data_IF_866627930123
#
_entry.id   IF_866627930123
#
_cell.length_a   1.000
_cell.length_b   1.000
_cell.length_c   1.000
_cell.angle_alpha   90.00
_cell.angle_beta   90.00
_cell.angle_gamma   90.00
#
_symmetry.space_group_name_H-M   'P 1'
#
loop_
_entity.id
_entity.type
_entity.pdbx_description
1 polymer ?
#
# COMPACT_ATOMS: atom_id res chain seq x y z
N UNK A 1 7.13 -6.84 7.27
CA UNK A 1 7.88 -6.83 8.68
C UNK A 1 8.34 -5.70 9.27
N UNK A 2 7.38 -5.87 10.31
CA UNK A 2 7.36 -4.34 11.73
C UNK A 2 9.04 -4.20 12.07
N UNK A 3 9.82 -3.31 11.78
CA UNK A 3 10.66 -2.82 12.87
C UNK A 3 10.33 -1.83 13.45
N UNK A 4 10.98 -2.23 14.81
CA UNK A 4 10.56 -1.44 16.11
C UNK A 4 11.37 -0.73 16.25
N UNK A 5 11.65 0.53 17.20
CA UNK A 5 12.60 1.38 17.85
C UNK A 5 12.68 0.96 18.82
N UNK A 6 13.65 0.51 19.85
CA UNK A 6 13.74 -0.04 21.22
C UNK A 6 14.27 1.85 22.32
N UNK A 7 13.14 1.74 23.03
CA UNK A 7 13.13 3.33 22.83
C UNK A 7 13.35 4.10 25.00
N UNK A 8 13.72 2.27 25.70
CA UNK A 8 14.19 1.93 26.63
C UNK A 8 15.42 3.05 27.39
N UNK A 9 15.80 3.79 28.75
CA UNK A 9 13.89 3.92 29.49
C UNK A 9 12.48 4.93 29.05
N UNK A 10 12.08 3.60 29.27
CA UNK A 10 10.23 4.55 28.26
C UNK A 10 9.39 4.42 29.71
N UNK A 11 9.73 4.41 30.65
CA UNK A 11 9.19 4.91 31.97
C UNK A 11 8.30 6.78 31.79
N UNK A 12 7.44 6.65 31.61
CA UNK A 12 6.89 8.36 31.91
C UNK A 12 6.87 8.61 30.25
N UNK A 13 6.27 8.02 29.19
CA UNK A 13 5.57 9.21 28.06
C UNK A 13 4.62 9.49 28.49
N UNK A 14 4.17 10.95 28.63
CA UNK A 14 2.28 11.35 29.00
C UNK A 14 2.19 11.63 27.57
N UNK A 15 0.85 11.71 27.02
CA UNK A 15 -0.03 11.48 25.89
C UNK A 15 0.30 12.66 25.05
N UNK A 16 0.72 13.92 25.72
CA UNK A 16 1.34 15.13 25.11
C UNK A 16 2.95 14.64 24.37
N UNK A 17 3.23 14.13 24.87
CA UNK A 17 4.93 13.87 24.25
C UNK A 17 5.02 12.98 23.20
N UNK A 18 6.13 13.84 22.48
CA UNK A 18 6.29 13.42 21.28
C UNK A 18 8.06 12.98 20.43
N UNK A 19 7.83 12.26 19.95
CA UNK A 19 8.67 11.40 19.51
C UNK A 19 9.38 12.02 17.60
N UNK A 20 10.49 12.89 17.50
CA UNK A 20 10.98 13.57 16.31
C UNK A 20 12.24 12.37 15.97
N UNK A 21 11.70 12.08 14.72
CA UNK A 21 13.00 11.51 14.04
C UNK A 21 13.68 12.43 12.93
N UNK A 22 14.94 12.04 13.18
CA UNK A 22 16.21 12.49 12.56
C UNK A 22 16.60 11.54 11.69
N UNK A 23 16.97 11.94 10.03
CA UNK A 23 17.85 11.15 9.19
C UNK A 23 18.94 12.02 9.07
N UNK A 24 20.31 11.53 9.25
CA UNK A 24 21.51 12.37 8.51
C UNK A 24 21.52 13.97 9.50
N UNK A 25 20.97 13.78 10.70
CA UNK A 25 20.75 15.60 11.28
C UNK A 25 19.85 16.62 10.82
N UNK A 26 18.96 15.91 10.44
CA UNK A 26 18.00 16.33 9.99
C UNK A 26 16.43 15.81 10.08
N UNK A 27 15.71 17.16 10.65
CA UNK A 27 14.00 16.32 11.11
C UNK A 27 13.12 16.00 10.07
N UNK A 28 12.95 14.76 10.09
CA UNK A 28 11.90 14.37 8.75
C UNK A 28 10.20 13.88 9.58
N UNK A 29 10.05 13.21 10.60
CA UNK A 29 9.05 13.06 11.27
C UNK A 29 8.98 13.31 12.44
N UNK A 30 7.69 13.16 12.96
CA UNK A 30 7.20 12.94 14.18
C UNK A 30 6.23 11.72 14.49
N UNK A 31 5.93 11.30 15.66
CA UNK A 31 4.99 10.28 16.42
C UNK A 31 4.57 10.99 17.59
N UNK A 32 2.93 10.57 18.35
CA UNK A 32 3.08 11.40 19.49
C UNK A 32 2.97 9.75 20.02
N UNK A 33 3.67 10.11 21.67
CA UNK A 33 3.80 8.61 22.47
C UNK A 33 2.63 7.84 22.75
N UNK A 34 1.97 7.80 22.21
CA UNK A 34 0.26 6.88 22.63
C UNK A 34 0.55 6.08 21.20
N UNK A 35 1.00 6.56 20.30
CA UNK A 35 1.25 5.67 18.88
C UNK A 35 2.23 4.99 19.34
N UNK A 36 2.85 4.46 20.76
CA UNK A 36 3.47 3.29 21.11
C UNK A 36 2.57 2.42 21.08
N UNK A 37 3.37 0.60 20.82
CA UNK A 37 2.73 -0.19 20.75
C UNK A 37 1.72 -1.15 22.06
N UNK A 38 0.35 -1.46 22.42
CA UNK A 38 -0.29 -1.43 23.13
C UNK A 38 0.29 -2.82 24.03
N UNK A 39 1.47 -3.72 23.25
CA UNK A 39 1.92 -4.84 23.58
C UNK A 39 3.49 -4.95 24.76
N UNK A 40 4.17 -3.38 24.48
CA UNK A 40 5.05 -2.72 24.82
C UNK A 40 5.21 -1.58 25.01
N UNK A 41 5.00 -0.17 25.79
CA UNK A 41 5.53 1.13 25.99
C UNK A 41 6.47 1.54 25.43
N UNK A 42 7.39 0.50 24.97
CA UNK A 42 9.18 0.89 24.93
C UNK A 42 9.23 1.02 23.33
N UNK A 43 8.47 -0.26 23.02
CA UNK A 43 8.82 0.23 21.15
C UNK A 43 8.09 0.71 20.27
N UNK A 44 8.53 1.30 19.47
CA UNK A 44 7.86 2.81 18.16
C UNK A 44 7.96 1.40 16.92
N UNK A 45 6.51 1.85 16.50
CA UNK A 45 6.88 1.16 14.90
C UNK A 45 7.43 2.05 14.17
N UNK A 46 8.88 1.87 13.71
CA UNK A 46 9.90 2.72 12.63
C UNK A 46 8.62 3.15 11.58
N UNK A 47 9.40 4.72 11.15
CA UNK A 47 8.62 4.86 10.20
C UNK A 47 9.70 4.89 8.89
N UNK A 48 9.49 4.13 7.98
CA UNK A 48 10.52 3.66 7.16
C UNK A 48 10.49 4.51 6.14
N UNK A 49 9.08 5.35 5.75
CA UNK A 49 8.99 6.13 4.77
C UNK A 49 10.02 7.57 4.60
N UNK A 50 10.30 7.58 5.76
CA UNK A 50 11.74 8.75 6.46
C UNK A 50 13.18 8.00 5.95
N UNK A 51 13.40 6.83 5.15
CA UNK A 51 14.43 6.53 4.73
C UNK A 51 14.68 5.98 3.06
N UNK A 52 15.67 6.75 2.68
CA UNK A 52 16.29 6.52 1.26
C UNK A 52 16.62 4.75 1.02
N UNK A 53 15.94 4.54 -0.32
CA UNK A 53 16.04 3.22 -0.22
C UNK A 53 17.81 3.03 -0.50
N UNK A 54 18.40 1.97 -0.31
CA UNK A 54 19.82 1.48 -0.44
C UNK A 54 20.83 2.24 -0.21
N UNK A 55 20.48 3.26 0.83
CA UNK A 55 21.56 4.38 0.99
C UNK A 55 21.45 4.24 2.52
N UNK A 56 22.54 4.57 2.81
CA UNK A 56 23.32 4.15 4.44
C UNK A 56 22.68 6.35 4.99
N UNK A 57 21.73 5.48 6.10
CA UNK A 57 21.38 6.71 6.75
C UNK A 57 21.61 7.08 8.59
N UNK A 58 21.92 7.65 8.96
CA UNK A 58 22.13 7.85 10.23
C UNK A 58 20.67 8.58 11.09
N UNK A 59 19.88 7.10 11.38
CA UNK A 59 18.62 7.74 12.30
C UNK A 59 19.02 8.01 13.51
N UNK A 60 18.50 9.07 13.64
CA UNK A 60 17.87 9.05 15.58
C UNK A 60 16.43 9.66 15.59
N UNK A 61 16.37 9.60 16.85
CA UNK A 61 15.27 10.21 17.66
C UNK A 61 15.35 11.12 18.70
N UNK A 62 14.67 12.25 18.67
CA UNK A 62 14.82 12.95 20.41
C UNK A 62 13.23 12.49 20.70
N UNK A 63 12.98 12.57 21.94
CA UNK A 63 11.78 12.70 23.16
C UNK A 63 11.54 14.11 23.75
N UNK A 64 10.59 14.73 23.19
CA UNK A 64 10.01 16.39 23.65
C UNK A 64 9.00 15.76 24.49
N UNK A 65 8.84 16.45 25.20
CA UNK A 65 7.30 16.83 26.32
C UNK A 65 6.51 17.75 25.33
N UNK A 66 5.30 17.75 25.73
CA UNK A 66 4.51 18.45 25.15
C UNK A 66 4.06 20.24 25.34
N UNK A 67 5.28 20.38 27.08
CA UNK A 67 5.85 21.83 27.15
C UNK A 67 6.85 21.80 26.17
N UNK A 68 7.93 20.95 25.55
CA UNK A 68 8.98 21.60 24.72
C UNK A 68 10.22 21.21 25.20
N UNK A 69 9.92 20.36 26.70
CA UNK A 69 11.25 19.71 26.96
C UNK A 69 11.97 18.51 26.11
N UNK A 70 13.03 18.82 25.98
CA UNK A 70 13.87 17.15 25.75
C UNK A 70 14.09 16.17 26.74
N UNK A 71 13.11 15.07 26.72
CA UNK A 71 13.37 14.30 27.95
C UNK A 71 14.78 13.32 27.62
N UNK A 72 14.81 12.61 26.35
CA UNK A 72 15.52 11.37 25.54
C UNK A 72 15.94 12.17 24.38
N UNK A 73 17.55 11.96 24.04
CA UNK A 73 18.11 12.19 22.66
C UNK A 73 18.63 10.56 22.24
N UNK A 74 18.26 9.99 21.49
CA UNK A 74 19.15 8.83 21.16
C UNK A 74 20.70 9.26 19.98
N UNK A 75 21.29 8.04 20.45
CA UNK A 75 22.28 7.88 19.58
C UNK A 75 22.21 7.58 18.01
N UNK A 76 22.77 8.42 17.00
CA UNK A 76 22.78 7.74 15.64
C UNK A 76 23.45 6.41 15.64
N UNK A 77 22.25 5.87 14.25
CA UNK A 77 22.60 4.54 14.33
C UNK A 77 22.00 4.23 12.85
N UNK A 78 23.30 3.46 12.15
CA UNK A 78 23.85 2.99 11.05
C UNK A 78 22.59 2.22 10.40
N UNK A 79 21.72 2.76 9.86
CA UNK A 79 20.39 1.95 9.04
C UNK A 79 20.37 2.39 7.30
N UNK A 80 20.65 0.66 6.77
CA UNK A 80 20.39 0.67 5.38
C UNK A 80 18.77 0.00 4.72
N UNK A 81 18.19 0.91 4.78
CA UNK A 81 16.55 0.91 4.42
C UNK A 81 16.57 -0.19 2.84
N UNK A 82 16.40 -1.32 2.76
CA UNK A 82 16.51 -1.87 1.72
C UNK A 82 15.37 -1.97 0.43
N UNK A 83 14.49 -1.61 1.14
CA UNK A 83 13.13 -1.25 0.58
C UNK A 83 12.15 -2.29 1.06
N UNK A 84 10.62 -2.75 0.89
CA UNK A 84 9.88 -3.71 1.05
C UNK A 84 9.79 -4.55 -0.51
N UNK A 85 9.72 -5.84 -0.29
CA UNK A 85 9.54 -7.17 -1.43
C UNK A 85 8.56 -6.30 -1.99
N UNK A 86 8.81 -6.42 -3.88
CA UNK A 86 7.50 -5.75 -4.51
C UNK A 86 6.23 -6.68 -4.54
N UNK A 87 5.41 -6.37 -3.41
CA UNK A 87 4.39 -6.97 -3.45
C UNK A 87 3.44 -6.59 -2.06
N UNK A 88 2.45 -6.82 -2.05
CA UNK A 88 1.15 -5.94 -0.69
C UNK A 88 1.47 -6.18 0.36
N UNK A 89 1.53 -5.23 0.93
CA UNK A 89 2.40 -5.27 2.67
C UNK A 89 1.01 -6.47 3.16
N UNK A 90 1.58 -7.13 4.07
CA UNK A 90 0.93 -8.05 5.14
C UNK A 90 0.88 -7.68 6.22
N UNK A 91 1.41 -6.41 6.72
CA UNK A 91 1.68 -5.82 8.26
C UNK A 91 0.72 -5.15 7.87
N UNK A 92 -0.45 -4.25 7.22
CA UNK A 92 -1.39 -3.24 7.00
C UNK A 92 -2.91 -3.77 7.56
N UNK A 93 -3.90 -3.24 8.03
CA UNK A 93 -5.16 -2.98 8.22
C UNK A 93 -5.83 -3.58 7.03
N UNK A 94 -6.00 -4.21 6.37
CA UNK A 94 -6.74 -4.88 5.25
C UNK A 94 -8.24 -5.11 5.80
N UNK A 95 -9.38 -4.14 5.73
CA UNK A 95 -10.69 -3.73 6.03
C UNK A 95 -11.49 -3.89 4.67
N UNK A 96 -11.09 -3.71 3.82
CA UNK A 96 -12.22 -3.64 2.26
C UNK A 96 -11.94 -4.70 1.47
N UNK A 97 -12.60 -5.25 1.31
CA UNK A 97 -12.84 -6.23 0.02
C UNK A 97 -11.75 -6.42 -0.58
N UNK A 98 -11.19 -7.60 -1.10
CA UNK A 98 -10.49 -7.47 -2.89
C UNK A 98 -10.97 -6.99 -3.69
N UNK A 99 -10.00 -6.58 -4.30
CA UNK A 99 -11.02 -6.52 -5.82
C UNK A 99 -10.88 -7.17 -6.80
N UNK A 100 -11.87 -6.79 -7.62
CA UNK A 100 -11.60 -7.75 -8.55
C UNK A 100 -11.01 -7.29 -10.20
N UNK A 101 -10.26 -8.64 -10.73
CA UNK A 101 -9.88 -8.14 -12.10
C UNK A 101 -10.50 -8.77 -13.13
N UNK A 102 -10.41 -8.37 -14.12
CA UNK A 102 -10.92 -8.48 -15.67
C UNK A 102 -10.33 -8.87 -16.33
N UNK A 103 -10.57 -9.37 -17.40
CA UNK A 103 -9.64 -9.70 -18.76
C UNK A 103 -10.07 -8.87 -19.83
N UNK A 104 -9.32 -8.04 -21.03
CA UNK A 104 -9.47 -7.29 -21.93
C UNK A 104 -10.77 -7.39 -22.37
N UNK A 105 -11.46 -8.38 -22.40
CA UNK A 105 -12.70 -8.69 -23.06
C UNK A 105 -13.81 -8.42 -21.86
N UNK A 106 -13.75 -8.48 -20.87
CA UNK A 106 -14.38 -7.88 -19.63
C UNK A 106 -14.57 -9.14 -18.68
N UNK A 107 -14.36 -10.67 -19.30
CA UNK A 107 -14.65 -11.62 -18.06
C UNK A 107 -13.55 -11.69 -16.61
N UNK A 108 -13.89 -11.99 -16.13
CA UNK A 108 -13.40 -12.18 -14.53
C UNK A 108 -12.05 -13.00 -14.52
N UNK A 109 -10.95 -12.56 -13.39
CA UNK A 109 -10.15 -13.32 -13.77
C UNK A 109 -10.14 -13.31 -11.91
N UNK A 110 -10.80 -15.07 -11.11
CA UNK A 110 -10.47 -15.37 -9.98
C UNK A 110 -9.14 -15.27 -9.59
N UNK A 111 -8.89 -15.31 -8.26
CA UNK A 111 -7.94 -15.71 -7.55
C UNK A 111 -6.96 -16.34 -7.76
N UNK A 112 -5.47 -16.25 -7.50
CA UNK A 112 -4.51 -17.05 -8.36
C UNK A 112 -4.55 -17.80 -10.27
N UNK A 113 -5.63 -16.76 -10.49
CA UNK A 113 -5.76 -16.62 -12.08
C UNK A 113 -4.75 -16.57 -12.63
N UNK A 114 -4.00 -17.37 -14.17
CA UNK A 114 -3.14 -17.14 -15.40
C UNK A 114 -3.65 -15.79 -15.68
N UNK A 115 -2.56 -14.96 -15.81
CA UNK A 115 -2.59 -13.11 -17.35
C UNK A 115 -2.24 -13.90 -18.27
N UNK A 116 -2.04 -14.00 -19.50
CA UNK A 116 -1.41 -14.69 -20.75
C UNK A 116 -2.37 -13.92 -21.83
N UNK A 117 -1.29 -13.52 -22.93
CA UNK A 117 -1.33 -12.90 -24.25
C UNK A 117 -2.65 -13.30 -24.61
N UNK A 118 -3.79 -14.44 -24.14
CA UNK A 118 -5.33 -13.98 -24.96
C UNK A 118 -5.88 -12.81 -24.42
N UNK A 119 -5.49 -13.30 -22.82
CA UNK A 119 -6.54 -12.71 -21.01
C UNK A 119 -6.51 -11.38 -21.83
N UNK A 120 -5.40 -10.78 -22.51
CA UNK A 120 -5.09 -9.44 -23.13
C UNK A 120 -4.96 -8.62 -24.29
N UNK A 121 -5.31 -9.66 -25.27
CA UNK A 121 -5.03 -9.69 -26.63
C UNK A 121 -6.23 -8.65 -26.82
N UNK A 122 -7.40 -8.53 -26.47
CA UNK A 122 -8.01 -7.05 -27.16
C UNK A 122 -8.16 -5.30 -26.27
N UNK A 123 -6.90 -5.48 -26.26
CA UNK A 123 -6.56 -4.21 -25.53
C UNK A 123 -6.78 -2.80 -26.37
N UNK A 124 -6.49 -3.00 -27.97
CA UNK A 124 -6.45 -2.10 -28.61
C UNK A 124 -7.89 -1.63 -29.01
N UNK A 125 -9.11 -1.94 -28.77
CA UNK A 125 -10.03 -1.91 -28.82
C UNK A 125 -10.85 -1.32 -27.16
N UNK A 126 -9.74 -1.14 -26.41
CA UNK A 126 -9.95 -0.63 -24.89
C UNK A 126 -10.10 0.65 -24.89
N UNK A 127 -10.29 1.43 -24.21
CA UNK A 127 -9.80 2.60 -23.96
C UNK A 127 -8.41 2.83 -22.90
N UNK A 128 -7.10 3.90 -23.55
CA UNK A 128 -6.50 3.49 -22.90
C UNK A 128 -5.23 2.48 -23.58
N UNK A 129 -5.86 1.63 -24.21
CA UNK A 129 -4.76 0.85 -24.50
C UNK A 129 -4.99 -0.31 -23.00
N UNK A 130 -6.09 -0.77 -22.69
CA UNK A 130 -6.22 -1.25 -21.13
C UNK A 130 -6.31 -2.85 -21.68
N UNK A 131 -5.22 -3.88 -20.97
CA UNK A 131 -4.87 -5.14 -21.33
C UNK A 131 -5.96 -5.48 -20.14
N UNK A 132 -5.71 -5.33 -19.21
CA UNK A 132 -6.99 -5.40 -17.74
C UNK A 132 -7.73 -4.33 -17.64
N UNK A 133 -8.68 -4.77 -16.82
CA UNK A 133 -9.87 -3.84 -15.82
C UNK A 133 -9.49 -4.36 -14.32
N UNK A 134 -9.20 -3.17 -13.28
CA UNK A 134 -9.42 -4.06 -11.78
C UNK A 134 -10.76 -2.93 -11.27
N UNK A 135 -12.01 -3.78 -10.59
CA UNK A 135 -12.67 -3.00 -10.08
C UNK A 135 -13.00 -3.04 -8.46
N UNK A 136 -12.95 -2.29 -8.05
CA UNK A 136 -13.42 -1.87 -6.38
C UNK A 136 -14.72 -1.53 -6.13
N UNK A 137 -15.45 -2.30 -5.73
CA UNK A 137 -16.37 -1.66 -5.13
C UNK A 137 -16.93 -1.08 -3.83
N UNK A 138 -17.50 0.51 -4.14
CA UNK A 138 -17.98 1.35 -2.84
C UNK A 138 -19.20 1.65 -2.62
N UNK A 139 -19.49 1.75 -1.38
CA UNK A 139 -20.89 1.72 -0.96
C UNK A 139 -20.65 3.00 -0.06
N UNK A 140 -22.49 3.55 -0.15
CA UNK A 140 -22.76 5.23 0.50
C UNK A 140 -24.01 4.07 1.91
N UNK A 141 -23.62 2.85 2.10
CA UNK A 141 -24.44 2.51 3.48
C UNK A 141 -23.44 2.65 4.39
N UNK A 142 -23.77 3.53 5.61
CA UNK A 142 -22.90 3.88 6.46
C UNK A 142 -22.80 1.93 7.45
N UNK A 143 -23.92 1.15 7.10
CA UNK A 143 -23.08 0.32 7.89
C UNK A 143 -22.34 -1.08 7.54
N UNK A 144 -22.09 -1.02 6.13
CA UNK A 144 -21.05 -1.56 5.55
C UNK A 144 -19.85 -1.37 5.46
N UNK A 145 -18.65 -1.41 6.21
CA UNK A 145 -17.11 -1.35 6.42
C UNK A 145 -16.44 -2.40 5.34
N UNK A 146 -17.22 -3.00 4.79
CA UNK A 146 -15.86 -3.90 4.13
C UNK A 146 -15.87 -3.37 2.91
N UNK A 147 -16.63 -2.47 2.14
CA UNK A 147 -16.34 -1.73 1.09
C UNK A 147 -16.02 0.17 1.00
N UNK A 148 -15.44 0.57 0.36
CA UNK A 148 -15.01 2.12 0.28
C UNK A 148 -16.23 2.70 0.31
N UNK A 149 -15.82 3.79 1.22
CA UNK A 149 -16.86 4.72 1.16
C UNK A 149 -17.10 5.75 -0.65
N UNK A 150 -18.40 6.14 -0.64
CA UNK A 150 -18.25 6.68 -2.29
C UNK A 150 -17.38 8.02 -2.12
N UNK A 151 -17.31 8.91 -2.90
CA UNK A 151 -15.95 9.85 -2.83
C UNK A 151 -14.87 9.90 -2.62
N UNK A 152 -14.62 8.24 -1.77
CA UNK A 152 -13.05 8.38 -1.13
C UNK A 152 -12.43 8.26 -2.38
N UNK A 153 -10.93 9.07 -2.43
CA UNK A 153 -9.45 8.58 -3.15
C UNK A 153 -9.01 7.26 -2.88
N UNK A 154 -8.78 6.92 -3.75
CA UNK A 154 -7.91 5.68 -3.95
C UNK A 154 -7.15 5.20 -4.81
N UNK A 155 -6.29 4.39 -4.17
CA UNK A 155 -4.84 4.31 -4.72
C UNK A 155 -4.62 2.65 -5.32
N UNK A 156 -5.31 1.95 -6.34
CA UNK A 156 -5.01 0.82 -6.99
C UNK A 156 -3.58 0.29 -6.77
N UNK A 157 -2.86 -0.18 -6.29
CA UNK A 157 -1.33 -0.55 -6.59
C UNK A 157 -1.25 -2.03 -7.08
N UNK A 158 -0.13 -2.19 -8.44
CA UNK A 158 0.38 -3.23 -9.25
C UNK A 158 1.38 -3.46 -8.90
N UNK A 159 2.00 -5.07 -8.54
CA UNK A 159 3.14 -5.20 -8.64
C UNK A 159 3.12 -6.55 -9.49
N UNK A 160 4.23 -6.57 -10.11
CA UNK A 160 4.67 -7.74 -10.80
C UNK A 160 6.13 -8.46 -10.48
N UNK A 161 6.12 -9.23 -10.41
CA UNK A 161 7.57 -10.20 -10.86
C UNK A 161 7.73 -10.70 -11.75
N UNK A 162 8.35 -11.06 -12.82
CA UNK A 162 9.17 -11.98 -13.62
C UNK A 162 10.06 -11.64 -13.79
N UNK A 163 10.66 -12.94 -14.21
CA UNK A 163 12.63 -13.15 -14.00
C UNK A 163 13.16 -12.34 -15.05
N UNK A 164 12.34 -11.35 -15.90
CA UNK A 164 12.92 -10.64 -16.83
C UNK A 164 12.85 -9.18 -16.64
N UNK A 165 11.95 -8.62 -15.40
CA UNK A 165 11.38 -7.55 -15.21
C UNK A 165 10.45 -6.97 -13.83
N UNK A 166 10.82 -6.47 -13.18
CA UNK A 166 9.63 -5.70 -11.96
C UNK A 166 9.10 -4.76 -11.76
N UNK A 167 7.91 -4.54 -11.87
CA UNK A 167 6.96 -3.65 -11.81
C UNK A 167 6.52 -2.70 -10.71
N UNK A 168 6.07 -1.54 -10.09
CA UNK A 168 5.57 -0.91 -9.13
C UNK A 168 4.82 -0.15 -9.75
N UNK A 169 3.26 0.17 -9.93
CA UNK A 169 2.79 0.89 -10.52
C UNK A 169 1.23 1.43 -9.65
N UNK A 170 1.37 2.69 -8.80
CA UNK A 170 -0.21 3.04 -8.35
C UNK A 170 -0.78 3.95 -9.69
N UNK A 171 -2.20 3.61 -9.15
CA UNK A 171 -2.60 4.67 -9.98
C UNK A 171 -3.61 5.08 -9.01
N UNK A 172 -4.18 6.50 -9.47
CA UNK A 172 -5.26 7.47 -8.27
C UNK A 172 -6.16 7.07 -8.82
N UNK A 173 -7.50 7.20 -8.06
CA UNK A 173 -8.71 7.69 -8.87
C UNK A 173 -9.67 7.82 -7.70
N UNK A 174 -10.83 8.67 -7.49
CA UNK A 174 -11.79 8.86 -6.86
C UNK A 174 -13.08 8.06 -6.92
N UNK A 175 -13.46 7.60 -5.71
CA UNK A 175 -14.73 6.49 -5.93
C UNK A 175 -16.05 7.30 -6.32
N UNK A 176 -16.81 7.13 -7.39
CA UNK A 176 -18.07 7.40 -7.36
C UNK A 176 -18.55 8.33 -6.29
N UNK A 177 -19.03 9.13 -6.45
CA UNK A 177 -20.18 9.93 -5.53
C UNK A 177 -21.35 9.68 -5.42
N UNK A 178 -21.92 9.01 -6.22
CA UNK A 178 -23.27 8.08 -6.63
C UNK A 178 -23.07 6.94 -6.69
N UNK A 179 -24.37 6.04 -6.43
CA UNK A 179 -24.17 4.67 -6.73
C UNK A 179 -24.64 4.28 -7.87
N UNK A 180 -24.22 3.14 -8.53
CA UNK A 180 -24.38 2.83 -10.48
C UNK A 180 -25.64 2.87 -10.41
N UNK A 181 -26.94 2.63 -9.49
CA UNK A 181 -28.10 2.85 -10.07
C UNK A 181 -28.84 3.47 -9.24
N UNK A 182 -29.74 4.31 -9.61
CA UNK A 182 -31.09 4.54 -8.96
C UNK A 182 -31.62 4.51 -8.04
N UNK A 183 -31.19 4.52 -6.57
CA UNK A 183 -31.75 4.40 -5.27
C UNK A 183 -31.00 3.22 -4.81
N UNK A 184 -29.95 3.03 -5.33
CA UNK A 184 -28.68 1.57 -5.29
C UNK A 184 -27.77 1.90 -4.01
N UNK A 185 -27.06 1.41 -3.34
CA UNK A 185 -26.14 1.76 -2.40
C UNK A 185 -24.90 1.38 -2.75
N UNK A 186 -24.63 0.91 -4.36
CA UNK A 186 -23.12 0.53 -4.84
C UNK A 186 -22.58 1.59 -5.57
N UNK A 187 -21.23 1.77 -6.19
CA UNK A 187 -20.64 1.90 -7.06
C UNK A 187 -19.33 1.57 -7.29
N UNK A 188 -19.29 1.14 -8.62
CA UNK A 188 -17.94 0.44 -9.34
C UNK A 188 -17.16 1.18 -9.70
N UNK A 189 -15.68 1.55 -9.15
CA UNK A 189 -14.27 2.30 -9.31
C UNK A 189 -13.73 1.31 -10.59
N UNK A 190 -13.47 1.58 -11.41
CA UNK A 190 -12.56 0.93 -12.26
C UNK A 190 -11.48 1.65 -12.52
N UNK A 191 -10.42 0.59 -12.86
CA UNK A 191 -9.11 0.86 -13.00
C UNK A 191 -9.11 0.56 -14.83
N UNK A 192 -8.00 1.11 -15.84
CA UNK A 192 -7.51 0.20 -16.85
C UNK A 192 -6.12 0.29 -16.42
N UNK A 193 -5.57 -0.38 -16.70
CA UNK A 193 -4.76 -1.20 -16.38
C UNK A 193 -3.71 -1.53 -17.93
N UNK A 194 -2.61 -0.59 -18.41
CA UNK A 194 -2.08 -0.58 -19.76
C UNK A 194 -1.86 -1.50 -19.92
N UNK A 195 -2.00 -1.88 -21.64
CA UNK A 195 -0.83 -3.12 -21.92
C UNK A 195 -0.04 -3.41 -21.93
N UNK A 196 0.80 -1.81 -21.92
CA UNK A 196 2.21 -1.67 -21.65
C UNK A 196 2.97 -2.43 -20.60
N UNK A 197 2.14 -2.42 -19.43
CA UNK A 197 3.08 -2.97 -18.25
C UNK A 197 2.45 -4.42 -17.92
N UNK A 198 1.59 -4.83 -18.74
CA UNK A 198 1.48 -6.30 -18.65
C UNK A 198 1.90 -6.87 -19.79
N UNK A 199 2.53 -6.74 -21.27
CA UNK A 199 3.13 -7.25 -21.94
C UNK A 199 4.55 -7.28 -21.52
N UNK A 200 5.76 -8.81 -21.77
CA UNK A 200 6.85 -9.15 -22.05
C UNK A 200 7.45 -9.56 -20.51
N UNK A 201 6.44 -9.97 -20.06
CA UNK A 201 6.80 -11.24 -18.23
C UNK A 201 6.78 -12.23 -18.81
N UNK A 202 8.10 -12.73 -18.41
CA UNK A 202 8.66 -14.23 -18.68
C UNK A 202 8.25 -14.79 -17.50
N UNK A 203 8.16 -16.05 -17.40
CA UNK A 203 8.28 -17.12 -16.57
C UNK A 203 9.51 -17.15 -15.71
N UNK A 204 9.76 -17.27 -14.59
CA UNK A 204 10.88 -17.86 -13.77
C UNK A 204 11.16 -19.55 -14.34
N UNK A 205 12.71 -20.05 -14.38
CA UNK A 205 13.38 -21.21 -14.99
C UNK A 205 12.10 -22.16 -13.77
N UNK A 206 11.42 -22.29 -12.71
CA UNK A 206 10.28 -23.42 -12.54
C UNK A 206 9.27 -22.74 -12.02
N UNK A 207 8.80 -21.42 -12.12
CA UNK A 207 7.33 -20.71 -11.72
C UNK A 207 7.14 -19.76 -13.03
N UNK A 208 5.66 -19.94 -12.95
CA UNK A 208 5.50 -18.14 -13.76
C UNK A 208 5.49 -17.00 -13.16
N UNK A 209 5.29 -15.97 -13.38
CA UNK A 209 5.45 -15.09 -13.02
C UNK A 209 4.60 -14.79 -12.25
N UNK A 210 4.82 -13.33 -11.16
CA UNK A 210 3.57 -13.30 -10.36
C UNK A 210 3.41 -11.75 -10.59
N UNK A 211 1.71 -11.68 -10.45
CA UNK A 211 1.32 -10.44 -10.75
C UNK A 211 0.41 -9.94 -9.09
N UNK A 212 0.23 -9.23 -8.66
CA UNK A 212 -0.16 -8.77 -7.27
C UNK A 212 -0.88 -7.19 -7.63
N UNK A 213 -2.66 -7.10 -7.00
CA UNK A 213 -3.63 -5.83 -6.77
C UNK A 213 -3.58 -6.04 -6.01
N UNK A 214 -3.60 -4.79 -5.28
CA UNK A 214 -4.17 -4.37 -3.73
C UNK A 214 -4.42 -2.96 -3.70
N UNK A 215 -5.05 -2.08 -2.58
CA UNK A 215 -5.47 -0.98 -2.93
C UNK A 215 -5.69 0.10 -1.53
N UNK A 216 -5.94 1.28 -1.67
CA UNK A 216 -5.71 1.40 -0.11
C UNK A 216 -6.55 3.04 -0.29
N UNK A 217 -7.00 3.20 0.59
CA UNK A 217 -7.98 4.85 0.67
C UNK A 217 -7.36 5.81 1.89
N UNK A 218 -6.37 6.98 1.65
CA UNK A 218 -5.64 7.22 2.35
C UNK A 218 -4.34 7.33 1.77
N UNK A 219 -3.38 8.06 2.73
CA UNK A 219 -1.93 7.93 2.12
C UNK A 219 -0.96 7.11 2.77
N UNK A 220 -0.32 6.64 2.87
CA UNK A 220 0.47 5.61 4.04
C UNK A 220 1.29 6.04 4.93
N UNK A 221 2.04 7.56 4.90
CA UNK A 221 2.11 8.29 5.64
C UNK A 221 1.02 8.86 6.84
N UNK A 222 -0.50 8.37 6.34
CA UNK A 222 -1.60 9.26 7.40
C UNK A 222 -2.14 7.65 8.21
N UNK A 223 -2.22 8.14 9.56
CA UNK A 223 -2.52 7.20 10.87
C UNK A 223 -3.54 6.28 10.20
N UNK A 224 -4.66 6.66 9.62
CA UNK A 224 -5.83 6.36 9.43
C UNK A 224 -6.13 5.56 7.94
N UNK A 225 -4.64 5.15 6.93
CA UNK A 225 -4.81 4.64 6.10
C UNK A 225 -5.58 3.20 5.99
N UNK A 226 -6.06 2.81 5.33
CA UNK A 226 -7.03 1.45 5.78
C UNK A 226 -6.40 0.63 4.20
N UNK A 227 -6.37 -0.74 3.67
CA UNK A 227 -6.05 -1.22 2.46
C UNK A 227 -7.57 -1.94 2.10
N UNK A 228 -7.03 -2.23 0.93
CA UNK A 228 -8.40 -3.57 0.39
C UNK A 228 -7.94 -4.91 0.39
N UNK A 229 -8.72 -6.30 0.14
CA UNK A 229 -7.83 -7.19 0.32
C UNK A 229 -6.76 -7.60 -1.23
N UNK A 230 -6.23 -8.05 -0.58
CA UNK A 230 -5.05 -8.78 -2.13
C UNK A 230 -5.62 -9.47 -2.96
N UNK A 231 -5.52 -9.00 -4.23
CA UNK A 231 -6.11 -9.93 -5.45
C UNK A 231 -4.40 -10.83 -5.80
N UNK A 232 -4.20 -12.01 -6.23
CA UNK A 232 -2.77 -12.39 -6.32
C UNK A 232 -2.98 -13.24 -7.23
N UNK A 233 -2.20 -12.94 -8.68
CA UNK A 233 -2.34 -14.24 -9.62
C UNK A 233 -0.76 -14.41 -10.44
N UNK A 234 -0.82 -15.06 -11.48
CA UNK A 234 0.41 -15.97 -12.33
C UNK A 234 0.14 -14.91 -13.60
N UNK A 235 1.65 -14.42 -14.01
CA UNK A 235 1.39 -13.76 -15.22
C UNK A 235 2.94 -14.63 -16.59
N UNK A 236 2.41 -14.82 -17.85
CA UNK A 236 3.27 -15.19 -18.67
C UNK A 236 2.79 -14.22 -19.79
N UNK A 237 3.72 -13.58 -20.58
CA UNK A 237 3.08 -12.68 -21.14
C UNK A 237 4.19 -12.56 -22.57
N UNK A 238 4.20 -12.22 -23.68
CA UNK A 238 5.61 -12.04 -24.78
C UNK A 238 5.01 -11.36 -26.35
#
# INVERSE_FOLDING_TARGET
MKAYLDTTPCTAYDVDDFLLFNVNGEYKYYVRAFDVSEDNQCLIKSPYFILEKNKLSHLSYIVIRGNGDIIAKSYPVDVTYRGRPNKPWTDVDRIYEPCKVYTSFNDVIEQDGGINNQKISNHAKNPGDAGLFVIITGTNDNSDNTKVKLGSKVTLNLYINSSNNTVTQPFNCIMPYHPDNEGGKTAALRFNIPYKLLNGHLAFPFHDGEIYFDYQVGDDNDRDVTYGGIWSGHIVTG
#
